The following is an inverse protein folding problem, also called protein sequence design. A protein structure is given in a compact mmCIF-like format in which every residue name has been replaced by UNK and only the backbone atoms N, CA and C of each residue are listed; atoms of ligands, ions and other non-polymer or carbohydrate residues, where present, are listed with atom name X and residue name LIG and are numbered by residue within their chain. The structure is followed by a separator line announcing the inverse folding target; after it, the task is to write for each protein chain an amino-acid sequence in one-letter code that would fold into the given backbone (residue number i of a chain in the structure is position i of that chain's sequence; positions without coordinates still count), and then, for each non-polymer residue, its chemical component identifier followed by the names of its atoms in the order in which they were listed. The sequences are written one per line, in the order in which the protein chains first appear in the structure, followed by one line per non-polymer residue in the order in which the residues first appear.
data_IF_264050388484
#
_entry.id   IF_264050388484
#
_cell.length_a   1.000
_cell.length_b   1.000
_cell.length_c   1.000
_cell.angle_alpha   90.00
_cell.angle_beta   90.00
_cell.angle_gamma   90.00
#
_symmetry.space_group_name_H-M   'P 1'
#
loop_
_entity.id
_entity.type
_entity.pdbx_description
1 polymer ?
#
# COMPACT_ATOMS: atom_id res chain seq x y z
N UNK A 1 23.09 -35.03 -12.67
CA UNK A 1 22.33 -34.52 -11.89
C UNK A 1 23.29 -34.47 -10.05
N UNK A 2 23.91 -33.70 -9.38
CA UNK A 2 24.26 -33.23 -8.55
C UNK A 2 23.54 -33.56 -7.25
N UNK A 3 24.25 -34.83 -6.61
CA UNK A 3 23.37 -35.33 -5.42
C UNK A 3 23.75 -33.95 -4.47
N UNK A 4 22.69 -33.46 -3.53
CA UNK A 4 22.95 -32.23 -2.57
C UNK A 4 23.16 -33.21 -1.50
N UNK A 5 24.31 -32.94 -1.28
CA UNK A 5 24.94 -33.87 0.19
C UNK A 5 24.50 -33.37 1.41
N UNK A 6 23.41 -33.41 2.21
CA UNK A 6 23.27 -32.78 3.31
C UNK A 6 24.18 -32.79 4.19
N UNK A 7 24.58 -31.77 4.60
CA UNK A 7 25.84 -31.90 5.95
C UNK A 7 25.69 -32.41 7.07
N UNK A 8 25.82 -33.42 7.44
CA UNK A 8 25.65 -34.14 8.63
C UNK A 8 25.70 -33.01 10.15
N UNK A 9 24.64 -32.83 10.77
CA UNK A 9 24.69 -32.16 11.76
C UNK A 9 25.51 -33.05 12.64
N UNK A 10 26.62 -31.73 13.51
CA UNK A 10 27.52 -32.57 15.05
C UNK A 10 26.51 -33.05 15.89
N UNK A 11 26.83 -33.66 16.80
CA UNK A 11 26.36 -34.43 18.11
C UNK A 11 25.47 -33.29 18.61
N UNK A 12 26.47 -32.05 19.46
CA UNK A 12 25.69 -31.08 19.58
C UNK A 12 24.45 -29.96 19.24
N UNK A 13 24.67 -30.06 17.56
CA UNK A 13 23.42 -30.35 16.82
C UNK A 13 22.39 -31.07 16.91
N UNK A 14 22.55 -32.14 17.05
CA UNK A 14 21.56 -33.10 17.46
C UNK A 14 21.15 -32.74 18.36
N UNK A 15 21.61 -32.89 20.39
CA UNK A 15 21.38 -32.73 21.26
C UNK A 15 20.62 -31.45 20.97
N UNK A 16 21.23 -30.48 20.64
CA UNK A 16 20.20 -28.81 20.18
C UNK A 16 18.88 -29.23 19.91
N UNK A 17 18.38 -29.89 18.77
CA UNK A 17 17.17 -29.84 17.92
C UNK A 17 16.52 -30.63 18.90
N UNK A 18 17.06 -31.99 19.17
CA UNK A 18 16.42 -32.76 19.97
C UNK A 18 15.55 -32.29 21.60
N UNK A 19 16.36 -31.41 21.95
CA UNK A 19 15.96 -30.54 23.17
C UNK A 19 14.91 -29.52 22.76
N UNK A 20 15.25 -29.31 21.74
CA UNK A 20 14.02 -28.30 21.09
C UNK A 20 12.67 -28.98 20.79
N UNK A 21 12.84 -29.85 19.92
CA UNK A 21 11.77 -30.74 20.03
C UNK A 21 10.93 -31.09 20.92
N UNK A 22 11.70 -32.03 22.05
CA UNK A 22 11.34 -32.38 23.91
C UNK A 22 10.61 -31.32 24.01
N UNK A 23 11.03 -29.91 23.85
CA UNK A 23 10.50 -28.77 24.66
C UNK A 23 8.81 -28.80 23.58
N UNK A 24 8.82 -28.59 22.23
CA UNK A 24 7.82 -28.42 21.38
C UNK A 24 6.50 -29.18 21.76
N UNK A 25 7.22 -30.61 22.08
CA UNK A 25 6.06 -31.65 22.30
C UNK A 25 5.77 -31.61 24.15
N UNK A 26 6.37 -31.21 24.82
CA UNK A 26 6.29 -31.36 26.23
C UNK A 26 6.04 -30.34 27.07
N UNK A 27 7.05 -29.26 27.00
CA UNK A 27 6.91 -28.29 27.87
C UNK A 27 6.56 -26.96 27.21
N UNK A 28 6.22 -27.23 25.85
CA UNK A 28 5.21 -25.64 25.36
C UNK A 28 3.86 -26.08 25.78
N UNK A 29 3.36 -24.94 26.77
CA UNK A 29 2.40 -24.19 26.84
C UNK A 29 2.13 -23.17 25.89
N UNK A 30 1.01 -23.61 24.92
CA UNK A 30 0.46 -22.49 24.20
C UNK A 30 -0.20 -21.11 24.77
N UNK A 31 0.49 -19.58 24.44
CA UNK A 31 0.05 -18.78 25.43
C UNK A 31 -1.41 -18.45 25.32
N UNK A 32 -2.02 -18.52 26.78
CA UNK A 32 -3.22 -18.93 26.55
C UNK A 32 -4.36 -17.27 25.50
N UNK A 33 -3.15 -16.52 25.18
CA UNK A 33 -4.07 -15.06 24.71
C UNK A 33 -4.49 -14.81 23.08
N UNK A 34 -4.25 -16.42 22.54
CA UNK A 34 -5.27 -16.26 21.56
C UNK A 34 -6.48 -16.50 21.27
N UNK A 35 -7.28 -15.69 21.71
CA UNK A 35 -8.98 -15.58 21.44
C UNK A 35 -9.16 -15.37 20.54
N UNK A 36 -8.85 -16.60 19.52
CA UNK A 36 -9.76 -17.01 18.47
C UNK A 36 -9.14 -15.93 16.92
N UNK A 37 -9.60 -16.81 15.93
CA UNK A 37 -9.28 -16.01 14.43
C UNK A 37 -10.26 -15.12 14.74
N UNK A 38 -9.69 -13.86 14.43
CA UNK A 38 -10.86 -12.93 13.72
C UNK A 38 -10.50 -13.08 12.73
N UNK A 39 -12.23 -12.52 12.08
CA UNK A 39 -12.13 -13.12 10.47
C UNK A 39 -12.94 -11.36 10.16
N UNK A 40 -12.90 -11.34 8.85
CA UNK A 40 -14.02 -10.10 8.28
C UNK A 40 -13.71 -8.77 9.13
N UNK A 41 -14.71 -8.48 9.49
CA UNK A 41 -14.40 -6.62 9.99
C UNK A 41 -13.42 -6.35 11.62
N UNK A 42 -14.13 -7.66 12.12
CA UNK A 42 -12.90 -8.01 13.70
C UNK A 42 -11.83 -8.00 13.23
N UNK A 43 -10.96 -8.68 12.42
CA UNK A 43 -10.02 -8.66 11.53
C UNK A 43 -9.26 -7.96 11.67
N UNK A 44 -10.12 -6.38 10.88
CA UNK A 44 -9.50 -5.67 10.68
C UNK A 44 -9.53 -4.52 11.28
N UNK A 45 -10.44 -4.33 12.00
CA UNK A 45 -10.27 -3.98 13.38
C UNK A 45 -9.14 -3.89 14.35
N UNK A 46 -8.98 -5.04 14.75
CA UNK A 46 -7.98 -6.01 15.58
C UNK A 46 -6.37 -5.65 14.73
N UNK A 47 -6.18 -5.56 13.49
CA UNK A 47 -5.10 -4.97 12.73
C UNK A 47 -4.90 -3.94 12.42
N UNK A 48 -5.63 -2.77 12.75
CA UNK A 48 -5.69 -1.46 13.06
C UNK A 48 -4.79 -0.66 14.04
N UNK A 49 -5.66 -1.50 15.15
CA UNK A 49 -5.32 -1.17 16.42
C UNK A 49 -3.80 -1.57 17.09
N UNK A 50 -3.49 -2.72 16.54
CA UNK A 50 -1.75 -3.25 16.44
C UNK A 50 -1.17 -2.49 16.05
N UNK A 51 -1.59 -1.46 14.52
CA UNK A 51 -0.42 -0.83 13.79
C UNK A 51 -0.29 0.83 14.31
N UNK A 52 -1.56 1.00 15.02
CA UNK A 52 -1.62 2.37 15.71
C UNK A 52 -0.75 2.11 16.88
N UNK A 53 -0.86 0.87 18.00
CA UNK A 53 0.13 0.68 18.85
C UNK A 53 1.73 0.43 18.39
N UNK A 54 1.70 0.10 17.40
CA UNK A 54 3.29 0.35 16.56
C UNK A 54 3.38 1.57 16.69
N UNK A 55 2.77 2.45 16.44
CA UNK A 55 3.10 4.37 15.77
C UNK A 55 3.14 4.68 14.86
N UNK A 56 2.11 3.82 14.09
CA UNK A 56 1.69 4.24 12.32
C UNK A 56 0.31 4.90 12.41
N UNK A 57 0.06 5.78 11.81
CA UNK A 57 -0.61 7.32 11.64
C UNK A 57 -2.28 6.29 11.36
N UNK A 58 -3.07 6.28 11.73
CA UNK A 58 -4.24 5.76 11.16
C UNK A 58 -5.06 6.22 10.54
N UNK A 59 -4.12 7.36 9.85
CA UNK A 59 -4.61 8.18 8.68
C UNK A 59 -4.00 7.92 7.39
N UNK A 60 -2.80 7.69 7.96
CA UNK A 60 -2.03 6.67 6.83
C UNK A 60 -2.03 5.57 6.11
N UNK A 61 -2.46 4.72 7.81
CA UNK A 61 -2.59 3.37 7.43
C UNK A 61 -4.40 3.69 6.30
N UNK A 62 -4.98 4.28 6.75
CA UNK A 62 -6.07 4.76 6.30
C UNK A 62 -5.97 5.10 4.21
N UNK A 63 -5.09 5.65 4.09
CA UNK A 63 -4.33 5.79 2.97
C UNK A 63 -4.07 5.10 2.07
N UNK A 64 -3.36 3.75 2.97
CA UNK A 64 -2.44 2.56 2.68
C UNK A 64 -3.17 1.39 1.96
N UNK A 65 -4.67 1.18 2.86
CA UNK A 65 -5.61 0.07 2.66
C UNK A 65 -6.65 0.84 1.58
N UNK A 66 -7.00 1.77 2.27
CA UNK A 66 -8.27 2.44 0.84
C UNK A 66 -8.15 3.06 -0.07
N UNK A 67 -7.11 4.04 -0.30
CA UNK A 67 -6.30 4.78 -0.74
C UNK A 67 -6.42 6.37 -0.58
N UNK A 68 -6.36 7.22 -1.25
CA UNK A 68 -6.18 8.48 -0.54
C UNK A 68 -7.96 8.84 -0.80
N UNK A 69 -8.35 9.33 -0.04
CA UNK A 69 -9.29 10.45 0.65
C UNK A 69 -10.51 10.98 -0.93
N UNK A 70 -12.03 11.09 -1.20
CA UNK A 70 -12.00 11.33 -2.23
C UNK A 70 -11.73 12.85 -1.85
N UNK A 71 -11.14 13.50 -3.43
CA UNK A 71 -11.43 15.15 -3.19
C UNK A 71 -12.41 15.57 -3.46
N UNK A 72 -13.66 14.98 -3.66
CA UNK A 72 -15.17 15.90 -3.51
C UNK A 72 -15.76 15.97 -2.51
N UNK A 73 -15.82 16.94 -1.84
CA UNK A 73 -16.12 16.80 -0.61
C UNK A 73 -17.48 16.86 -0.13
N UNK A 74 -18.46 16.19 -0.95
CA UNK A 74 -19.59 15.91 -1.62
C UNK A 74 -19.92 14.25 -1.72
N UNK A 75 -18.61 13.74 -1.89
CA UNK A 75 -18.43 12.18 -2.05
C UNK A 75 -18.90 11.25 -0.68
N UNK A 76 -19.80 10.45 -0.55
CA UNK A 76 -20.07 9.87 0.38
C UNK A 76 -18.83 9.28 0.94
N UNK A 77 -19.17 9.07 2.13
CA UNK A 77 -17.77 8.43 3.27
C UNK A 77 -17.23 7.18 3.14
N UNK A 78 -16.20 6.34 2.70
CA UNK A 78 -15.61 5.59 2.12
C UNK A 78 -15.53 5.87 0.46
N UNK A 79 -15.84 6.01 0.34
CA UNK A 79 -15.60 6.45 -1.74
C UNK A 79 -14.39 6.85 -2.12
N UNK A 80 -13.60 6.02 -2.03
CA UNK A 80 -12.17 7.07 -3.27
C UNK A 80 -12.36 7.56 -4.17
N UNK A 81 -11.58 8.30 -4.58
CA UNK A 81 -11.27 9.15 -6.08
C UNK A 81 -11.00 8.28 -6.82
N UNK A 82 -12.09 8.48 -8.36
CA UNK A 82 -11.79 7.45 -9.55
C UNK A 82 -10.24 7.46 -9.84
N UNK A 83 -9.83 6.55 -9.92
CA UNK A 83 -8.17 6.36 -10.42
C UNK A 83 -7.62 6.22 -12.07
N UNK A 84 -6.95 6.61 -12.51
CA UNK A 84 -6.69 7.05 -13.83
C UNK A 84 -4.97 6.34 -13.80
N UNK A 85 -5.03 5.04 -14.59
CA UNK A 85 -3.55 4.24 -15.19
C UNK A 85 -3.23 4.84 -16.25
N UNK A 86 -2.12 5.57 -16.33
CA UNK A 86 -1.44 6.35 -17.24
C UNK A 86 -0.12 5.95 -17.68
N UNK A 87 0.46 5.30 -18.61
CA UNK A 87 1.63 5.04 -19.83
C UNK A 87 2.43 5.71 -20.44
N UNK A 88 3.33 6.80 -19.66
CA UNK A 88 4.30 7.97 -19.82
C UNK A 88 5.76 7.31 -20.31
N UNK A 89 6.65 8.09 -20.95
CA UNK A 89 7.96 7.62 -21.28
C UNK A 89 8.53 7.73 -20.10
N UNK A 90 9.96 7.34 -19.28
CA UNK A 90 10.51 7.41 -18.44
C UNK A 90 11.33 8.94 -18.60
N UNK A 91 11.16 9.88 -19.78
CA UNK A 91 11.49 10.84 -19.31
C UNK A 91 10.50 12.30 -18.77
N UNK A 92 9.50 11.95 -19.17
CA UNK A 92 8.29 12.45 -18.95
C UNK A 92 7.72 11.95 -17.40
N UNK A 93 8.12 11.16 -16.78
CA UNK A 93 8.00 10.49 -15.66
C UNK A 93 9.15 11.38 -14.97
N UNK A 94 10.34 11.29 -15.34
CA UNK A 94 11.20 12.36 -14.55
C UNK A 94 11.37 14.30 -14.52
N UNK A 95 10.39 14.32 -15.41
CA UNK A 95 9.84 15.81 -15.59
C UNK A 95 8.92 16.10 -14.43
N UNK A 96 8.12 15.12 -14.60
CA UNK A 96 7.02 15.48 -13.77
C UNK A 96 7.20 15.63 -12.20
N UNK A 97 8.45 14.88 -11.69
CA UNK A 97 8.91 15.25 -10.59
C UNK A 97 9.88 16.04 -10.01
N UNK A 98 10.40 16.09 -11.04
CA UNK A 98 11.11 17.33 -11.15
C UNK A 98 10.57 18.60 -10.96
N UNK A 99 9.71 18.60 -11.73
CA UNK A 99 8.81 20.21 -11.53
C UNK A 99 7.63 20.12 -10.61
N UNK A 100 7.69 19.29 -9.82
CA UNK A 100 6.66 18.98 -8.82
C UNK A 100 7.55 19.03 -7.70
N UNK A 101 9.14 18.46 -7.63
CA UNK A 101 9.96 19.10 -6.66
C UNK A 101 9.93 20.62 -6.51
N UNK A 102 10.47 21.14 -8.10
CA UNK A 102 10.22 22.61 -7.60
C UNK A 102 9.24 23.41 -7.13
N UNK A 103 8.29 22.97 -7.31
CA UNK A 103 7.07 23.54 -6.71
C UNK A 103 6.59 23.32 -5.36
N UNK A 104 7.67 22.13 -4.42
CA UNK A 104 7.19 21.63 -3.35
C UNK A 104 5.42 21.11 -3.03
N UNK A 105 5.01 20.73 -4.18
CA UNK A 105 4.09 19.90 -4.22
C UNK A 105 3.93 18.16 -4.27
N UNK A 106 3.40 17.56 -4.15
CA UNK A 106 3.11 15.83 -4.86
C UNK A 106 3.12 16.16 -6.26
N UNK A 107 4.15 14.94 -6.79
CA UNK A 107 3.82 14.86 -8.43
C UNK A 107 2.14 14.50 -8.73
N UNK A 108 1.20 13.55 -7.71
CA UNK A 108 0.02 13.47 -7.99
C UNK A 108 -0.89 14.73 -8.01
N UNK A 109 -0.77 15.90 -7.28
CA UNK A 109 -1.29 17.06 -7.54
C UNK A 109 -0.78 17.74 -8.78
N UNK A 110 0.22 17.75 -8.81
CA UNK A 110 0.83 18.36 -10.27
C UNK A 110 0.04 17.88 -11.63
N UNK A 111 0.34 16.06 -11.32
CA UNK A 111 -0.69 15.99 -12.91
C UNK A 111 -2.04 16.40 -12.86
N UNK A 112 -2.91 16.51 -11.80
CA UNK A 112 -4.09 16.54 -11.60
C UNK A 112 -4.09 17.96 -12.21
N UNK A 113 -3.30 18.96 -12.03
CA UNK A 113 -3.05 20.43 -12.50
C UNK A 113 -3.26 20.46 -13.79
N UNK A 114 -2.16 19.61 -14.40
CA UNK A 114 -1.98 19.59 -15.29
C UNK A 114 -3.13 19.21 -16.78
N UNK A 115 -3.93 17.65 -16.19
CA UNK A 115 -5.08 17.39 -16.49
C UNK A 115 -6.06 18.14 -16.85
N UNK A 116 -6.48 18.76 -15.56
CA UNK A 116 -7.61 19.89 -15.08
C UNK A 116 -7.35 21.20 -16.14
N UNK A 117 -6.27 21.48 -16.46
CA UNK A 117 -5.80 22.42 -17.53
C UNK A 117 -6.34 22.72 -18.93
N UNK A 118 -5.56 20.81 -18.94
CA UNK A 118 -5.87 20.47 -20.27
C UNK A 118 -7.03 20.27 -20.82
N UNK A 119 -7.82 19.48 -20.25
CA UNK A 119 -9.29 19.11 -20.43
C UNK A 119 -10.10 20.28 -20.52
N UNK A 120 -9.64 21.81 -19.29
CA UNK A 120 -10.50 22.75 -20.14
C UNK A 120 -9.97 23.14 -21.46
N UNK A 121 -8.53 23.50 -21.54
CA UNK A 121 -8.22 24.34 -23.29
C UNK A 121 -9.08 22.84 -23.87
N UNK A 122 -9.38 21.82 -23.93
CA UNK A 122 -9.64 21.35 -25.16
C UNK A 122 -11.74 21.22 -25.60
N UNK A 123 -11.65 21.89 -24.25
CA UNK A 123 -13.01 21.76 -24.05
C UNK A 123 -12.99 23.04 -25.32
N UNK A 124 -12.82 24.39 -24.57
CA UNK A 124 -12.73 25.69 -24.96
C UNK A 124 -12.07 25.37 -26.97
N UNK A 125 -11.54 24.83 -27.45
CA UNK A 125 -10.98 24.53 -28.38
C UNK A 125 -11.83 24.37 -29.21
N UNK A 126 -12.82 23.00 -28.89
CA UNK A 126 -14.10 22.57 -29.29
C UNK A 126 -15.01 23.19 -30.26
N UNK A 127 -15.53 24.26 -28.75
CA UNK A 127 -16.69 25.46 -28.94
C UNK A 127 -16.19 26.12 -30.32
N UNK A 128 -15.13 26.91 -30.11
CA UNK A 128 -14.22 27.54 -30.86
C UNK A 128 -14.57 27.16 -32.44
N UNK A 129 -13.91 26.08 -32.66
CA UNK A 129 -14.10 25.23 -34.21
C UNK A 129 -15.78 25.17 -34.07
N UNK A 130 -16.69 24.66 -33.13
CA UNK A 130 -18.34 24.61 -33.65
C UNK A 130 -18.90 26.11 -34.28
N UNK A 131 -18.40 27.08 -33.30
CA UNK A 131 -18.94 28.30 -33.62
C UNK A 131 -18.28 29.00 -35.55
N UNK A 132 -16.89 28.42 -35.58
CA UNK A 132 -16.30 28.84 -36.92
C UNK A 132 -16.82 28.14 -38.25
N UNK A 133 -18.04 27.30 -37.64
CA UNK A 133 -18.51 26.06 -39.29
C UNK A 133 -19.61 26.78 -39.25
#
# INVERSE_FOLDING_TARGET
MAEKSTPELTAEQQDYYQAMADWAENDMVPSASYEGVLHGADAAAHARDILAAAGMDPGELNRLIGGRPNLDPQAPLGKHSPQLNLRVTAEMKHQIVELAAEREIPASELVREILAAGVRQLRESRVNQQRSA
#
